data_IF_153589026264
#
_entry.id   IF_153589026264
#
_cell.length_a   1.000
_cell.length_b   1.000
_cell.length_c   1.000
_cell.angle_alpha   90.00
_cell.angle_beta   90.00
_cell.angle_gamma   90.00
#
_symmetry.space_group_name_H-M   'P 1'
#
loop_
_entity.id
_entity.type
_entity.pdbx_description
1 polymer ?
#
# COMPACT_ATOMS: atom_id res chain seq x y z
N UNK A 1 2.56 -14.54 19.24
CA UNK A 1 2.36 -16.34 18.63
C UNK A 1 2.90 -16.09 17.48
N UNK A 2 2.49 -15.38 16.46
CA UNK A 2 3.08 -15.79 15.10
C UNK A 2 4.78 -15.35 14.91
N UNK A 3 5.24 -14.58 15.15
CA UNK A 3 6.84 -14.64 15.31
C UNK A 3 7.35 -16.22 16.01
N UNK A 4 6.65 -16.94 17.07
CA UNK A 4 7.05 -17.94 17.52
C UNK A 4 6.59 -18.89 16.61
N UNK A 5 5.46 -18.73 15.53
CA UNK A 5 5.78 -20.00 14.29
C UNK A 5 6.37 -19.81 13.43
N UNK A 6 7.29 -19.21 13.75
CA UNK A 6 8.36 -18.70 12.33
C UNK A 6 7.31 -17.79 11.06
N UNK A 7 6.21 -17.37 11.25
CA UNK A 7 5.45 -16.24 10.77
C UNK A 7 5.94 -14.98 10.26
N UNK A 8 5.85 -14.67 9.29
CA UNK A 8 6.20 -13.27 8.64
C UNK A 8 4.72 -12.16 9.07
N UNK A 9 4.96 -11.12 9.84
CA UNK A 9 3.62 -10.31 9.90
C UNK A 9 4.28 -9.09 9.17
N UNK A 10 2.63 -8.69 8.44
CA UNK A 10 2.42 -7.39 7.99
C UNK A 10 1.77 -6.50 9.33
N UNK A 11 2.04 -5.21 9.15
CA UNK A 11 1.37 -4.68 10.50
C UNK A 11 1.02 -3.44 9.35
N UNK A 12 -0.06 -2.81 9.06
CA UNK A 12 -0.65 -2.13 8.53
C UNK A 12 -1.58 -0.78 9.04
N UNK A 13 -1.78 0.55 8.38
CA UNK A 13 -2.44 1.32 8.34
C UNK A 13 -4.34 1.11 7.40
N UNK A 14 -4.98 0.39 8.04
CA UNK A 14 -6.16 -0.58 6.77
C UNK A 14 -7.06 0.64 6.28
N UNK A 15 -8.46 0.82 7.10
CA UNK A 15 -9.56 1.58 6.53
C UNK A 15 -9.56 2.61 7.34
N UNK A 16 -8.38 3.71 7.07
CA UNK A 16 -8.85 5.19 7.61
C UNK A 16 -9.43 6.52 6.86
N UNK A 17 -10.62 6.03 7.41
CA UNK A 17 -11.48 7.63 7.46
C UNK A 17 -11.06 9.17 7.06
N UNK A 18 -9.72 9.33 7.75
CA UNK A 18 -9.05 10.62 7.53
C UNK A 18 -7.87 10.53 6.37
N UNK A 19 -7.30 9.02 5.83
CA UNK A 19 -6.51 8.73 4.33
C UNK A 19 -8.05 8.60 3.70
N UNK A 20 -8.78 8.28 3.44
CA UNK A 20 -9.69 7.61 2.17
C UNK A 20 -11.09 8.73 2.51
N UNK A 21 -10.58 9.70 1.81
CA UNK A 21 -11.12 11.30 1.83
C UNK A 21 -11.91 11.94 0.91
N UNK A 22 -12.93 12.42 0.94
CA UNK A 22 -13.55 13.17 -0.59
C UNK A 22 -12.00 14.29 -1.37
N UNK A 23 -12.05 14.85 0.14
CA UNK A 23 -11.03 15.96 -0.20
C UNK A 23 -9.66 15.68 -0.62
N UNK A 24 -9.10 14.45 -1.01
CA UNK A 24 -8.01 13.67 -0.61
C UNK A 24 -7.11 14.78 -1.43
N UNK A 25 -6.65 15.06 -2.64
CA UNK A 25 -5.74 15.78 -3.20
C UNK A 25 -5.30 17.17 -2.03
N UNK A 26 -6.26 17.89 -1.35
CA UNK A 26 -6.05 19.08 -0.76
C UNK A 26 -5.43 18.70 0.26
N UNK A 27 -5.97 17.67 1.14
CA UNK A 27 -5.57 17.09 2.52
C UNK A 27 -4.51 16.92 3.00
N UNK A 28 -3.12 16.98 2.10
CA UNK A 28 -2.06 15.92 2.25
C UNK A 28 -1.43 16.49 3.56
N UNK A 29 -1.18 17.57 3.81
CA UNK A 29 -1.13 18.12 5.11
C UNK A 29 -1.19 17.68 6.41
N UNK A 30 -2.46 17.55 6.47
CA UNK A 30 -3.75 16.99 7.57
C UNK A 30 -3.29 15.38 7.90
N UNK A 31 -3.07 14.90 6.95
CA UNK A 31 -2.84 13.43 6.44
C UNK A 31 -1.46 13.36 6.50
N UNK A 32 -0.49 13.56 6.30
CA UNK A 32 0.93 13.63 6.65
C UNK A 32 1.29 13.81 8.21
N UNK A 33 1.31 14.91 8.77
CA UNK A 33 1.03 14.89 10.18
C UNK A 33 0.66 13.36 11.01
N UNK A 34 -0.61 13.57 10.33
CA UNK A 34 -1.26 12.29 11.17
C UNK A 34 -0.74 10.43 10.97
N UNK A 35 -0.47 10.48 9.81
CA UNK A 35 0.38 9.58 9.36
C UNK A 35 1.88 9.42 10.07
N UNK A 36 2.51 10.51 9.99
CA UNK A 36 4.14 10.61 10.60
C UNK A 36 3.93 10.12 11.98
N UNK A 37 2.76 10.94 12.85
CA UNK A 37 2.37 10.92 13.90
C UNK A 37 1.86 9.22 14.71
N UNK A 38 1.51 8.71 13.67
CA UNK A 38 0.99 6.74 14.02
C UNK A 38 2.16 6.60 13.62
N UNK A 39 3.03 6.44 12.43
CA UNK A 39 4.25 5.62 12.18
C UNK A 39 5.20 6.07 13.05
N UNK A 40 5.35 7.11 13.93
CA UNK A 40 6.52 7.30 15.03
C UNK A 40 5.73 6.42 16.46
N UNK A 41 5.19 6.47 16.83
CA UNK A 41 4.62 5.34 17.71
C UNK A 41 4.58 3.75 17.62
N UNK A 42 3.92 3.58 16.38
CA UNK A 42 4.09 2.00 15.80
C UNK A 42 5.74 1.57 15.55
N UNK A 43 6.55 2.27 15.14
CA UNK A 43 7.94 2.02 14.54
C UNK A 43 8.73 1.96 15.97
N UNK A 44 8.33 2.84 16.91
CA UNK A 44 9.53 2.91 18.13
C UNK A 44 8.30 1.73 19.35
N UNK A 45 7.20 1.38 19.21
CA UNK A 45 6.90 0.28 20.06
C UNK A 45 7.09 -1.14 19.37
N UNK A 46 7.53 -1.09 18.21
CA UNK A 46 7.74 -2.54 17.36
C UNK A 46 9.44 -2.67 17.25
N UNK A 47 10.55 -1.54 18.30
CA UNK A 47 11.54 -1.25 17.31
C UNK A 47 13.19 -2.33 17.69
N UNK A 48 12.03 -2.72 18.20
CA UNK A 48 13.13 -4.21 18.90
C UNK A 48 12.88 -5.28 18.05
N UNK A 49 11.55 -5.69 17.08
CA UNK A 49 11.38 -6.82 16.36
C UNK A 49 12.02 -6.83 15.29
N UNK A 50 12.34 -8.17 14.66
CA UNK A 50 13.13 -8.73 13.67
C UNK A 50 12.71 -8.42 12.49
N UNK A 51 13.50 -8.74 11.30
CA UNK A 51 12.92 -8.55 10.23
C UNK A 51 11.45 -9.60 9.76
N UNK A 52 11.01 -10.51 10.57
CA UNK A 52 9.55 -11.13 9.95
C UNK A 52 8.33 -9.76 10.85
N UNK A 53 8.86 -9.03 10.98
CA UNK A 53 7.81 -8.03 11.19
C UNK A 53 8.13 -6.67 10.08
N UNK A 54 7.26 -6.94 9.55
CA UNK A 54 6.68 -6.03 8.27
C UNK A 54 5.59 -4.38 8.14
N UNK A 55 6.43 -3.67 7.95
CA UNK A 55 5.29 -2.70 7.72
C UNK A 55 4.68 -1.71 6.61
N UNK A 56 3.25 -2.21 6.21
CA UNK A 56 3.17 -1.23 5.26
C UNK A 56 2.55 0.13 5.38
N UNK A 57 3.13 1.05 5.11
CA UNK A 57 2.30 2.53 5.09
C UNK A 57 1.15 2.73 5.01
N UNK A 58 0.49 2.23 4.26
CA UNK A 58 -1.16 2.45 3.98
C UNK A 58 -1.90 0.92 3.41
N UNK A 59 -3.37 1.22 3.23
CA UNK A 59 -3.56 -0.07 2.97
C UNK A 59 -4.55 0.43 1.32
N UNK A 60 -5.55 1.23 1.32
CA UNK A 60 -5.69 1.54 -0.05
C UNK A 60 -5.73 3.22 -0.14
N UNK A 61 -5.01 4.02 -0.59
CA UNK A 61 -5.00 5.31 0.20
C UNK A 61 -5.80 5.81 -1.15
N UNK A 62 -6.89 6.49 -0.99
CA UNK A 62 -8.08 7.34 -2.19
C UNK A 62 -8.68 8.08 -2.25
N UNK A 63 -8.81 9.18 -2.94
CA UNK A 63 -10.43 10.04 -3.15
C UNK A 63 -11.50 9.21 -2.95
N UNK A 64 -12.33 9.38 -1.89
CA UNK A 64 -13.73 8.92 -2.03
C UNK A 64 -14.52 9.57 -2.76
N UNK A 65 -15.85 8.32 -3.36
CA UNK A 65 -16.91 9.06 -3.95
C UNK A 65 -16.64 9.83 -5.26
N UNK A 66 -15.60 10.19 -5.45
CA UNK A 66 -15.00 11.01 -6.99
C UNK A 66 -15.16 9.62 -8.19
N UNK A 67 -15.55 10.25 -9.18
CA UNK A 67 -15.93 9.19 -10.46
C UNK A 67 -14.43 8.40 -10.84
N UNK A 68 -13.38 8.98 -10.37
CA UNK A 68 -12.09 8.13 -10.62
C UNK A 68 -11.70 7.27 -9.41
N UNK A 69 -12.58 7.10 -8.70
CA UNK A 69 -12.21 7.22 -6.95
C UNK A 69 -11.08 5.77 -7.12
N UNK A 70 -10.78 4.73 -8.02
CA UNK A 70 -10.22 3.50 -7.74
C UNK A 70 -9.06 3.77 -8.99
N UNK A 71 -8.81 4.57 -9.85
CA UNK A 71 -8.58 4.59 -11.02
C UNK A 71 -7.25 6.26 -10.68
N UNK A 72 -7.64 7.18 -9.96
CA UNK A 72 -7.11 8.23 -9.43
C UNK A 72 -6.71 9.28 -10.44
N UNK A 73 -6.01 10.21 -10.21
CA UNK A 73 -5.53 11.08 -10.86
C UNK A 73 -4.61 11.66 -10.95
N UNK A 74 -3.64 12.53 -11.68
CA UNK A 74 -2.25 12.91 -11.27
C UNK A 74 -2.01 13.60 -9.62
N UNK A 75 -3.25 14.34 -9.70
CA UNK A 75 -2.89 14.89 -8.06
C UNK A 75 -3.22 13.97 -7.32
N UNK A 76 -4.53 12.91 -7.33
CA UNK A 76 -4.19 12.17 -6.51
C UNK A 76 -2.60 11.65 -6.26
N UNK A 77 -1.88 10.82 -7.22
CA UNK A 77 -0.83 9.97 -7.37
C UNK A 77 0.13 10.89 -6.56
N UNK A 78 0.60 12.08 -7.02
CA UNK A 78 1.11 13.09 -6.01
C UNK A 78 1.20 12.90 -4.73
N UNK A 79 -0.10 13.37 -4.23
CA UNK A 79 -0.47 13.41 -2.77
C UNK A 79 0.50 11.36 -2.20
N UNK A 80 -0.36 10.60 -2.42
CA UNK A 80 0.07 9.19 -2.55
C UNK A 80 1.71 8.64 -2.46
N UNK A 81 2.36 9.44 -3.41
CA UNK A 81 3.94 9.53 -3.58
C UNK A 81 4.56 10.43 -1.86
N UNK A 82 3.91 11.61 -1.89
CA UNK A 82 4.20 12.22 -0.51
C UNK A 82 4.56 11.54 0.53
N UNK A 83 3.29 10.81 0.48
CA UNK A 83 2.33 10.24 2.21
C UNK A 83 3.73 9.15 2.03
N UNK A 84 4.11 8.00 1.15
CA UNK A 84 4.59 7.22 1.14
C UNK A 84 6.00 7.59 1.38
N UNK A 85 6.90 8.50 0.52
CA UNK A 85 7.82 9.38 1.43
C UNK A 85 8.05 9.68 2.82
N UNK A 86 7.28 9.97 3.38
CA UNK A 86 6.59 10.60 4.89
C UNK A 86 6.64 9.20 5.62
N UNK A 87 6.15 8.25 5.08
CA UNK A 87 6.12 7.07 5.76
C UNK A 87 7.50 6.66 6.09
N UNK A 88 8.15 6.19 4.65
CA UNK A 88 9.33 5.27 4.69
C UNK A 88 10.34 6.15 5.73
N UNK A 89 10.41 7.93 5.45
CA UNK A 89 11.12 8.39 6.67
C UNK A 89 11.23 8.69 7.65
N UNK A 90 9.94 8.97 8.19
CA UNK A 90 9.83 9.09 9.55
C UNK A 90 9.81 7.24 10.27
N UNK A 91 9.80 6.43 9.36
CA UNK A 91 10.00 4.70 10.12
C UNK A 91 11.87 4.69 10.20
N UNK A 92 12.42 5.30 8.84
CA UNK A 92 13.61 5.27 9.16
C UNK A 92 14.48 6.22 10.13
N UNK A 93 13.59 7.06 10.70
CA UNK A 93 14.31 8.29 11.40
C UNK A 93 14.42 7.51 12.98
N UNK A 94 13.78 6.38 13.74
CA UNK A 94 13.65 5.64 14.54
C UNK A 94 14.45 4.94 14.85
N UNK A 95 15.63 5.28 15.66
CA UNK A 95 16.48 4.57 16.50
C UNK A 95 16.75 2.82 16.80
N UNK A 96 16.74 2.04 15.95
CA UNK A 96 16.81 0.90 15.63
C UNK A 96 17.51 -0.08 15.45
N UNK A 97 17.63 -1.60 16.06
CA UNK A 97 18.47 -2.34 15.27
C UNK A 97 18.08 -2.63 14.08
N UNK A 98 17.15 -2.65 13.40
CA UNK A 98 16.70 -2.94 12.07
C UNK A 98 16.16 -1.43 11.08
N UNK A 99 16.40 -0.89 11.64
CA UNK A 99 16.39 1.20 10.82
C UNK A 99 16.43 1.00 9.14
N UNK A 100 17.54 0.05 9.07
CA UNK A 100 17.91 0.47 7.46
C UNK A 100 17.53 -1.14 6.74
N UNK A 101 16.99 -2.46 7.37
CA UNK A 101 17.31 -3.31 7.17
C UNK A 101 15.67 -3.74 7.35
N UNK A 102 14.57 -3.17 7.91
CA UNK A 102 13.68 -3.30 8.35
C UNK A 102 12.43 -3.51 6.23
N UNK A 103 11.60 -4.76 6.05
CA UNK A 103 11.02 -4.28 5.05
C UNK A 103 9.97 -3.19 5.33
N UNK A 104 9.44 -2.42 4.47
CA UNK A 104 8.51 -1.28 3.80
C UNK A 104 7.61 -1.58 3.05
N UNK A 105 6.83 -1.29 2.98
CA UNK A 105 5.61 -1.76 2.09
C UNK A 105 4.80 -0.55 1.64
N UNK A 106 4.62 0.17 0.51
CA UNK A 106 4.04 1.63 0.12
C UNK A 106 3.28 0.88 -0.99
N UNK A 107 2.03 1.51 -0.96
CA UNK A 107 0.60 1.35 -1.82
C UNK A 107 1.18 2.17 -3.16
N UNK A 108 0.59 1.78 -4.30
CA UNK A 108 0.06 2.63 -5.41
C UNK A 108 -1.32 3.57 -4.96
N UNK A 109 -1.32 4.11 -5.57
CA UNK A 109 -3.16 4.72 -5.39
C UNK A 109 -3.77 3.63 -5.40
N UNK A 110 -4.76 3.96 -3.98
CA UNK A 110 -5.57 2.54 -4.19
C UNK A 110 -5.42 1.59 -4.23
N UNK A 111 -4.07 1.04 -3.90
CA UNK A 111 -3.31 -0.28 -4.05
C UNK A 111 -3.13 -0.58 -5.83
N UNK A 112 -3.27 0.23 -6.48
CA UNK A 112 -4.34 -0.65 -7.41
C UNK A 112 -3.16 -0.78 -8.78
N UNK A 113 -3.36 -1.84 -9.24
CA UNK A 113 -3.06 -2.95 -10.37
C UNK A 113 -3.14 -1.94 -11.55
N UNK A 114 -3.85 -0.88 -11.90
CA UNK A 114 -3.91 -0.16 -13.11
C UNK A 114 -2.59 0.37 -13.83
N UNK A 115 -1.71 0.41 -14.65
CA UNK A 115 -0.86 0.71 -15.12
C UNK A 115 -0.45 2.66 -15.16
N UNK A 116 -1.40 2.93 -15.14
CA UNK A 116 -1.75 4.43 -14.78
C UNK A 116 -1.09 4.74 -13.01
N UNK A 117 -1.98 4.04 -12.06
CA UNK A 117 -1.83 4.55 -10.96
C UNK A 117 -0.03 3.79 -10.41
N UNK A 118 0.53 2.77 -11.12
CA UNK A 118 2.07 2.33 -10.50
C UNK A 118 2.70 2.76 -11.16
N UNK A 119 2.40 2.95 -12.74
CA UNK A 119 3.40 3.68 -13.28
C UNK A 119 3.71 4.84 -12.77
N UNK A 120 2.52 5.90 -12.02
CA UNK A 120 3.26 7.28 -11.99
C UNK A 120 3.77 7.01 -9.76
N UNK A 121 4.04 6.05 -9.51
CA UNK A 121 4.78 5.43 -8.22
C UNK A 121 6.27 6.16 -8.31
N UNK A 122 6.60 7.30 -7.18
CA UNK A 122 7.88 7.67 -6.97
C UNK A 122 8.27 6.84 -6.16
N UNK A 123 9.12 5.20 -6.15
CA UNK A 123 9.07 4.90 -5.22
C UNK A 123 10.49 5.31 -4.26
N UNK A 124 10.64 5.53 -3.30
CA UNK A 124 12.11 5.89 -2.49
C UNK A 124 13.00 4.93 -2.52
N UNK A 125 14.20 5.73 -2.72
CA UNK A 125 15.44 5.14 -3.20
C UNK A 125 15.71 4.85 -1.55
N UNK A 126 15.60 3.47 -1.84
CA UNK A 126 15.72 2.57 -0.12
C UNK A 126 15.78 1.04 -0.86
N UNK A 127 16.69 0.52 -0.43
CA UNK A 127 16.78 -1.09 -0.87
C UNK A 127 16.02 -1.81 -0.14
N UNK A 128 15.02 -1.31 1.01
CA UNK A 128 14.14 -2.17 1.49
C UNK A 128 12.69 -1.76 1.71
N UNK A 129 12.23 -1.07 0.71
CA UNK A 129 11.14 -0.51 -0.10
C UNK A 129 11.06 -1.78 -1.05
N UNK A 130 9.25 -1.93 -0.57
CA UNK A 130 8.89 -2.85 -1.48
C UNK A 130 7.43 -2.46 -2.11
N UNK A 131 6.41 -2.68 -3.40
CA UNK A 131 5.39 -1.82 -3.68
C UNK A 131 4.39 -2.81 -3.34
N UNK A 132 3.30 -2.83 -2.48
CA UNK A 132 1.96 -3.54 -2.33
C UNK A 132 1.26 -2.98 -3.71
N UNK A 133 0.65 -4.45 -4.31
CA UNK A 133 -0.67 -3.90 -5.48
C UNK A 133 -1.78 -4.78 -4.88
N UNK A 134 -3.15 -4.34 -5.13
CA UNK A 134 -4.14 -5.54 -4.53
C UNK A 134 -4.46 -5.68 -6.43
N UNK A 135 -5.29 -7.19 -6.37
CA UNK A 135 -5.37 -7.25 -7.73
C UNK A 135 -6.68 -8.14 -7.62
N UNK A 136 -7.98 -7.99 -7.78
CA UNK A 136 -8.62 -8.68 -7.62
C UNK A 136 -9.15 -8.93 -9.01
N UNK A 137 -8.59 -9.90 -9.66
CA UNK A 137 -8.09 -10.22 -11.16
C UNK A 137 -8.33 -12.13 -10.85
N UNK A 138 -9.52 -12.45 -12.16
CA UNK A 138 -10.33 -11.91 -12.64
C UNK A 138 -11.26 -11.15 -11.19
N UNK A 139 -12.33 -10.26 -11.26
CA UNK A 139 -13.03 -9.40 -10.71
C UNK A 139 -14.29 -10.41 -9.92
N UNK A 140 -14.91 -10.57 -10.97
CA UNK A 140 -16.02 -12.04 -10.62
C UNK A 140 -15.39 -13.15 -9.81
N UNK A 141 -14.49 -13.48 -10.22
CA UNK A 141 -14.41 -14.78 -9.26
C UNK A 141 -13.21 -14.21 -7.86
N UNK A 142 -12.82 -13.28 -7.61
CA UNK A 142 -12.54 -12.86 -6.43
C UNK A 142 -12.80 -12.31 -5.90
N UNK A 143 -13.78 -11.39 -5.88
CA UNK A 143 -15.45 -10.93 -5.29
C UNK A 143 -16.60 -11.59 -5.21
N UNK A 144 -16.51 -12.69 -5.73
CA UNK A 144 -17.95 -13.63 -5.50
C UNK A 144 -18.49 -12.88 -6.36
N UNK A 145 -19.18 -12.45 -7.53
CA UNK A 145 -19.81 -11.59 -7.67
C UNK A 145 -20.71 -12.59 -9.20
N UNK A 146 -21.58 -13.23 -8.57
CA UNK A 146 -22.77 -14.16 -9.25
C UNK A 146 -22.17 -15.70 -8.89
N UNK A 147 -22.08 -16.73 -9.98
CA UNK A 147 -22.09 -17.77 -9.10
C UNK A 147 -20.69 -18.22 -10.23
N UNK A 148 -19.43 -17.30 -10.04
CA UNK A 148 -18.19 -17.40 -10.31
C UNK A 148 -17.39 -18.27 -9.39
N UNK A 149 -17.61 -19.20 -8.61
CA UNK A 149 -16.70 -19.91 -7.60
C UNK A 149 -15.76 -20.72 -8.13
N UNK A 150 -15.82 -20.57 -9.19
CA UNK A 150 -14.50 -21.91 -9.61
C UNK A 150 -13.56 -20.90 -10.61
N UNK A 151 -12.76 -21.25 -10.76
CA UNK A 151 -11.29 -20.25 -11.37
C UNK A 151 -11.30 -21.45 -12.85
N UNK A 152 -12.11 -20.82 -13.96
CA UNK A 152 -11.69 -21.75 -15.06
C UNK A 152 -10.55 -20.60 -15.83
N UNK A 153 -10.04 -21.93 -17.07
CA UNK A 153 -9.11 -21.46 -18.36
C UNK A 153 -9.56 -20.38 -18.67
N UNK A 154 -10.67 -19.76 -18.53
CA UNK A 154 -11.16 -18.46 -19.26
C UNK A 154 -10.71 -17.04 -18.42
N UNK A 155 -10.30 -16.89 -17.17
CA UNK A 155 -10.04 -16.48 -16.16
C UNK A 155 -8.17 -16.39 -16.81
N UNK A 156 -7.63 -17.25 -17.17
CA UNK A 156 -6.19 -17.13 -17.83
C UNK A 156 -5.82 -16.16 -18.11
N UNK A 157 -6.28 -15.43 -19.13
CA UNK A 157 -6.04 -14.63 -19.90
C UNK A 157 -6.06 -13.19 -19.23
N UNK A 158 -6.92 -12.71 -18.01
CA UNK A 158 -6.83 -12.14 -17.30
C UNK A 158 -5.40 -11.80 -15.99
N UNK A 159 -5.21 -12.64 -16.05
CA UNK A 159 -4.05 -12.65 -15.19
C UNK A 159 -2.84 -12.55 -16.06
N UNK A 160 -2.65 -13.15 -17.10
CA UNK A 160 -1.94 -12.92 -18.00
C UNK A 160 -1.44 -11.77 -18.84
N UNK A 161 -2.40 -10.63 -18.93
CA UNK A 161 -2.29 -9.25 -18.71
C UNK A 161 -2.01 -8.69 -17.48
N UNK A 162 -2.62 -9.17 -16.76
CA UNK A 162 -2.15 -8.30 -15.33
C UNK A 162 -0.37 -8.61 -14.96
N UNK A 163 -0.18 -10.01 -15.32
CA UNK A 163 1.01 -9.73 -14.79
C UNK A 163 2.10 -9.46 -16.14
N UNK A 164 1.29 -9.01 -17.32
CA UNK A 164 1.78 -8.43 -18.32
C UNK A 164 2.31 -7.44 -17.97
N UNK A 165 1.02 -6.47 -17.66
CA UNK A 165 1.17 -4.66 -17.28
C UNK A 165 1.90 -4.41 -16.39
N UNK A 166 1.99 -5.48 -14.99
CA UNK A 166 3.14 -5.18 -13.60
C UNK A 166 4.55 -5.47 -14.12
N UNK A 167 5.10 -6.12 -15.07
CA UNK A 167 6.51 -6.43 -15.67
C UNK A 167 7.14 -5.12 -16.21
N UNK A 168 8.16 -4.84 -15.19
CA UNK A 168 9.25 -4.08 -15.47
C UNK A 168 10.25 -4.79 -16.17
#
# INVERSE_FOLDING_TARGET
>A
YAYNQDMYVILNLHHEEWINRSDFPTAYEEMSERLKQMWVQIATYFKDYDQHLIFEGMNEPRQTGASYEWQGNAECYEVVNKLDNDFVETVRSIDSPYQNTRLLMIPSYAASAYASSYSALDVPDDDYVAVSLHAYTPYAFAMGDGDHTTFSGNYQSDLDTLFSDIRY
#
